data_IF_253809251686
#
_entry.id   IF_253809251686
#
_cell.length_a   1.000
_cell.length_b   1.000
_cell.length_c   1.000
_cell.angle_alpha   90.00
_cell.angle_beta   90.00
_cell.angle_gamma   90.00
#
_symmetry.space_group_name_H-M   'P 1'
#
loop_
_entity.id
_entity.type
_entity.pdbx_description
1 polymer ?
#
# COMPACT_ATOMS: atom_id res chain seq x y z
N UNK A 1 -9.49 32.37 -20.75
CA UNK A 1 -7.91 32.24 -20.68
C UNK A 1 -7.92 32.02 -18.91
N UNK A 2 -8.20 32.59 -18.33
CA UNK A 2 -8.36 32.55 -16.79
C UNK A 2 -8.85 30.44 -16.03
N UNK A 3 -10.05 30.56 -17.02
CA UNK A 3 -10.55 29.34 -16.61
C UNK A 3 -9.55 28.17 -16.60
N UNK A 4 -9.04 28.24 -17.96
CA UNK A 4 -7.88 27.19 -18.13
C UNK A 4 -6.85 27.08 -17.65
N UNK A 5 -5.95 27.93 -17.13
CA UNK A 5 -5.36 28.27 -16.62
C UNK A 5 -5.13 27.56 -15.13
N UNK A 6 -6.66 28.32 -14.18
CA UNK A 6 -7.05 27.23 -12.84
C UNK A 6 -6.31 25.75 -13.25
N UNK A 7 -7.47 25.47 -14.18
CA UNK A 7 -7.44 23.88 -14.66
C UNK A 7 -6.40 23.05 -14.99
N UNK A 8 -5.54 23.74 -15.55
CA UNK A 8 -4.16 23.33 -15.56
C UNK A 8 -3.49 23.29 -14.68
N UNK A 9 -3.10 24.46 -13.68
CA UNK A 9 -2.70 24.32 -12.27
C UNK A 9 -3.34 23.20 -11.31
N UNK A 10 -4.46 22.67 -11.65
CA UNK A 10 -5.51 22.08 -10.29
C UNK A 10 -5.00 20.59 -10.72
N UNK A 11 -5.13 20.34 -11.65
CA UNK A 11 -4.54 19.12 -12.61
C UNK A 11 -2.67 18.92 -12.16
N UNK A 12 -2.48 19.86 -12.36
CA UNK A 12 -0.65 19.72 -11.79
C UNK A 12 -0.32 19.82 -10.32
N UNK A 13 -1.31 20.22 -9.50
CA UNK A 13 -1.52 20.03 -8.15
C UNK A 13 -2.12 18.82 -7.80
N UNK A 14 -2.83 17.63 -8.71
CA UNK A 14 -3.57 16.79 -8.23
C UNK A 14 -2.29 15.51 -8.49
N UNK A 15 -1.82 15.87 -9.57
CA UNK A 15 -0.60 14.76 -10.39
C UNK A 15 0.67 15.23 -9.84
N UNK A 16 1.15 16.30 -8.71
CA UNK A 16 2.14 16.32 -7.81
C UNK A 16 1.80 15.63 -6.16
N UNK A 17 0.36 15.89 -6.21
CA UNK A 17 0.08 15.19 -4.79
C UNK A 17 0.27 13.38 -5.08
N UNK A 18 0.23 12.71 -5.91
CA UNK A 18 -0.21 12.04 -6.34
C UNK A 18 0.90 10.86 -6.39
N UNK A 19 2.29 11.56 -6.49
CA UNK A 19 3.48 11.26 -6.10
C UNK A 19 4.20 10.47 -4.93
N UNK A 20 3.53 10.97 -3.79
CA UNK A 20 3.48 10.22 -2.24
C UNK A 20 3.20 9.59 -1.92
N UNK A 21 3.13 8.13 -2.43
CA UNK A 21 3.27 6.83 -2.05
C UNK A 21 4.57 6.44 -0.96
N UNK A 22 4.63 6.92 0.36
CA UNK A 22 5.62 6.96 1.24
C UNK A 22 5.54 5.19 1.39
N UNK A 23 6.16 4.44 0.47
CA UNK A 23 6.53 3.28 0.86
C UNK A 23 7.95 3.45 1.76
N UNK A 24 8.08 3.08 2.76
CA UNK A 24 8.99 3.20 3.67
C UNK A 24 10.04 2.56 3.26
N UNK A 25 10.94 3.54 3.29
CA UNK A 25 12.08 3.17 1.75
C UNK A 25 13.27 1.96 3.11
N UNK A 26 13.39 1.07 3.16
CA UNK A 26 14.14 0.27 3.14
C UNK A 26 15.68 0.33 2.97
N UNK A 27 15.67 0.45 1.93
CA UNK A 27 17.03 0.94 1.20
C UNK A 27 17.29 1.52 -0.14
N UNK A 28 18.25 2.31 -0.23
CA UNK A 28 18.41 3.21 -1.46
C UNK A 28 19.92 4.00 -1.59
N UNK A 29 20.71 3.13 -2.45
CA UNK A 29 21.71 3.66 -2.67
C UNK A 29 22.83 3.02 -4.12
N UNK A 30 23.60 3.51 -4.69
CA UNK A 30 24.05 3.04 -6.06
C UNK A 30 23.11 2.64 -6.65
N UNK A 31 21.96 3.45 -6.81
CA UNK A 31 20.74 2.31 -7.87
C UNK A 31 20.51 1.11 -7.18
N UNK A 32 20.81 0.72 -6.58
CA UNK A 32 20.18 -0.55 -5.21
C UNK A 32 19.07 -0.23 -5.00
N UNK A 33 17.93 -0.45 -5.05
CA UNK A 33 16.60 -0.33 -3.87
C UNK A 33 16.50 -1.53 -3.11
N UNK A 34 16.53 -1.48 -1.93
CA UNK A 34 14.97 -2.77 -1.39
C UNK A 34 14.14 -1.96 -1.04
N UNK A 35 12.75 -2.75 -1.67
CA UNK A 35 11.67 -2.73 -1.12
C UNK A 35 11.14 -3.90 -0.60
N UNK A 36 10.67 -3.66 0.70
CA UNK A 36 10.02 -4.64 1.34
C UNK A 36 8.70 -4.09 2.12
N UNK A 37 7.47 -5.15 1.36
CA UNK A 37 6.30 -5.30 1.38
C UNK A 37 5.72 -6.23 2.32
N UNK A 38 4.53 -6.21 3.35
CA UNK A 38 3.88 -7.56 3.44
C UNK A 38 2.42 -7.16 4.11
N UNK A 39 1.94 -8.13 4.32
CA UNK A 39 0.33 -7.70 5.01
C UNK A 39 0.24 -8.88 5.71
N UNK A 40 -0.57 -8.61 6.69
CA UNK A 40 -1.10 -9.30 8.28
C UNK A 40 -2.46 -9.68 8.00
N UNK A 41 -3.25 -10.50 8.17
CA UNK A 41 -4.13 -11.14 8.08
C UNK A 41 -4.75 -11.85 8.88
N UNK A 42 -5.58 -11.54 10.21
CA UNK A 42 -6.23 -11.88 11.39
C UNK A 42 -7.13 -12.52 10.79
N UNK A 43 -7.30 -13.76 11.08
CA UNK A 43 -8.87 -14.76 10.47
C UNK A 43 -8.62 -15.77 11.73
N UNK A 44 -10.48 -16.13 12.37
CA UNK A 44 -10.88 -17.10 12.55
C UNK A 44 -11.53 -17.69 11.62
N UNK A 45 -11.89 -18.69 11.64
CA UNK A 45 -12.58 -19.49 10.68
C UNK A 45 -13.60 -20.05 12.19
N UNK A 46 -15.03 -19.93 12.27
CA UNK A 46 -16.14 -20.30 12.97
C UNK A 46 -16.57 -21.83 12.51
N UNK A 47 -16.81 -23.11 12.84
CA UNK A 47 -17.16 -23.97 12.46
C UNK A 47 -17.44 -25.11 13.04
N UNK A 48 -18.96 -25.72 12.91
CA UNK A 48 -19.16 -26.60 13.62
C UNK A 48 -18.33 -27.92 13.63
N UNK A 49 -17.13 -28.06 12.51
CA UNK A 49 -16.60 -29.43 12.71
C UNK A 49 -15.25 -28.51 13.26
N UNK A 50 -14.60 -29.67 14.67
CA UNK A 50 -13.67 -28.75 15.21
C UNK A 50 -12.10 -28.92 14.89
N UNK A 51 -12.05 -29.70 13.69
CA UNK A 51 -10.97 -29.57 13.19
C UNK A 51 -10.84 -28.58 11.73
N UNK A 52 -11.95 -27.96 11.83
CA UNK A 52 -11.55 -26.82 10.63
C UNK A 52 -12.27 -25.67 11.30
N UNK A 53 -12.75 -25.48 12.76
CA UNK A 53 -12.51 -24.01 13.82
C UNK A 53 -11.42 -23.87 14.37
N UNK A 54 -11.09 -22.56 14.21
CA UNK A 54 -10.32 -21.94 14.50
C UNK A 54 -9.31 -20.90 14.08
N UNK A 55 -8.05 -20.50 14.69
CA UNK A 55 -7.44 -19.47 14.21
C UNK A 55 -6.80 -19.73 12.98
N UNK A 56 -6.28 -19.16 12.01
CA UNK A 56 -5.93 -18.95 10.61
C UNK A 56 -5.28 -17.92 10.29
N UNK A 57 -5.03 -17.10 10.71
CA UNK A 57 -4.58 -16.12 10.29
C UNK A 57 -2.73 -16.35 10.22
N UNK A 58 -2.49 -15.19 9.49
CA UNK A 58 -1.30 -15.30 8.55
C UNK A 58 -0.75 -14.06 8.01
N UNK A 59 0.71 -13.76 8.04
CA UNK A 59 1.64 -12.73 7.55
C UNK A 59 2.27 -13.33 5.73
N UNK A 60 2.34 -12.31 5.28
CA UNK A 60 2.98 -12.70 4.17
C UNK A 60 3.84 -11.24 4.29
N UNK A 61 5.15 -11.63 3.51
CA UNK A 61 6.16 -10.56 3.40
C UNK A 61 7.17 -10.90 2.50
N UNK A 62 7.37 -9.79 1.17
CA UNK A 62 8.00 -9.75 0.15
C UNK A 62 8.94 -8.42 -0.52
#
# INVERSE_FOLDING_TARGET
MKKLTVAISAVAASVLMAMSAQAAEIYNKDSNKLDLYGKVNAKHYFSSNDADDGDTTYVRLG
#
